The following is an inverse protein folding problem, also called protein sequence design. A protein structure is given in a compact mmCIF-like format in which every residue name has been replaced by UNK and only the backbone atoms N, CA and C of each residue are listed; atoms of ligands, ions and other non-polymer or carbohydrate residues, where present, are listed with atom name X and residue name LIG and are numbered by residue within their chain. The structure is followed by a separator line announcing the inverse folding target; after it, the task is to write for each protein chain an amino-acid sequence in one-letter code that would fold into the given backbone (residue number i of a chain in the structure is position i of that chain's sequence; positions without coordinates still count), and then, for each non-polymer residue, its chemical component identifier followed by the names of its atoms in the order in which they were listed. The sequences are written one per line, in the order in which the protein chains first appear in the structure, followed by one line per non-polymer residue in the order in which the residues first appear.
data_IF_123920682140
#
_entry.id   IF_123920682140
#
_cell.length_a   1.000
_cell.length_b   1.000
_cell.length_c   1.000
_cell.angle_alpha   90.00
_cell.angle_beta   90.00
_cell.angle_gamma   90.00
#
_symmetry.space_group_name_H-M   'P 1'
#
loop_
_entity.id
_entity.type
_entity.pdbx_description
1 polymer ?
#
# COMPACT_ATOMS: atom_id res chain seq x y z
N UNK A 1 8.64 -7.44 7.31
CA UNK A 1 9.53 -6.49 6.36
C UNK A 1 10.54 -5.38 7.10
N UNK A 2 11.58 -5.09 6.50
CA UNK A 2 12.98 -4.33 6.98
C UNK A 2 12.18 -2.88 6.12
N UNK A 3 11.69 -1.86 6.73
CA UNK A 3 11.37 -0.64 6.20
C UNK A 3 12.48 0.42 6.28
N UNK A 4 13.44 0.60 6.22
CA UNK A 4 14.71 1.06 6.03
C UNK A 4 14.44 2.63 6.00
N UNK A 5 14.07 2.48 4.36
CA UNK A 5 13.94 3.93 3.50
C UNK A 5 12.64 5.21 4.24
N UNK A 6 12.96 5.79 4.89
CA UNK A 6 11.91 7.00 5.36
C UNK A 6 11.62 8.20 4.07
N UNK A 7 10.49 8.05 3.64
CA UNK A 7 10.49 9.02 2.59
C UNK A 7 9.14 10.07 3.00
N UNK A 8 9.93 11.30 3.34
CA UNK A 8 8.94 12.43 3.91
C UNK A 8 7.48 12.99 3.29
N UNK A 9 7.92 13.05 1.91
CA UNK A 9 7.00 13.76 1.11
C UNK A 9 7.22 12.17 0.45
N UNK A 10 5.70 12.19 -0.22
CA UNK A 10 4.92 11.17 -1.26
C UNK A 10 3.42 11.71 -1.71
N UNK A 11 3.16 12.58 -3.01
CA UNK A 11 2.10 12.81 -3.16
C UNK A 11 0.60 11.68 -3.23
N UNK A 12 1.18 10.33 -3.83
CA UNK A 12 0.14 9.08 -3.80
C UNK A 12 0.43 8.98 -2.75
N UNK A 13 1.35 8.41 -2.01
CA UNK A 13 1.08 7.77 -0.95
C UNK A 13 -0.01 8.95 0.19
N UNK A 14 0.29 10.36 -0.13
CA UNK A 14 -0.70 11.24 1.06
C UNK A 14 -1.64 11.30 0.45
N UNK A 15 -2.53 11.16 -0.24
CA UNK A 15 -3.89 11.29 -1.14
C UNK A 15 -4.09 9.28 -0.75
N UNK A 16 -3.51 8.68 -0.45
CA UNK A 16 -3.87 7.17 -0.24
C UNK A 16 -4.17 7.38 1.90
N UNK A 17 -3.20 7.71 2.43
CA UNK A 17 -3.21 8.68 3.47
C UNK A 17 -4.74 8.78 4.02
N UNK A 18 -5.34 10.26 3.45
CA UNK A 18 -6.28 10.99 3.45
C UNK A 18 -7.16 10.23 2.98
N UNK A 19 -7.35 9.53 1.81
CA UNK A 19 -8.51 8.50 1.66
C UNK A 19 -8.63 7.54 2.93
N UNK A 20 -7.69 6.86 3.34
CA UNK A 20 -7.85 6.00 4.78
C UNK A 20 -8.71 6.55 5.95
N UNK A 21 -7.98 7.41 5.77
CA UNK A 21 -8.59 8.42 7.24
C UNK A 21 -9.94 9.16 7.04
N UNK A 22 -10.48 9.49 5.69
CA UNK A 22 -11.44 9.46 5.28
C UNK A 22 -12.68 8.42 5.62
N UNK A 23 -12.44 7.21 5.13
CA UNK A 23 -12.86 6.04 5.45
C UNK A 23 -13.06 5.44 6.80
N UNK A 24 -12.17 5.86 7.36
CA UNK A 24 -12.15 5.54 9.11
C UNK A 24 -12.50 6.63 9.94
N UNK A 25 -12.83 7.78 9.44
CA UNK A 25 -14.19 8.57 9.77
C UNK A 25 -15.10 8.13 9.78
N UNK A 26 -15.61 7.93 8.34
CA UNK A 26 -16.82 7.70 8.17
C UNK A 26 -17.59 6.48 9.01
N UNK A 27 -16.59 5.31 8.70
CA UNK A 27 -16.48 4.23 9.82
C UNK A 27 -17.17 4.34 11.33
N UNK A 28 -16.35 5.47 11.69
CA UNK A 28 -16.50 5.97 13.29
C UNK A 28 -17.74 6.40 13.63
N UNK A 29 -18.25 7.38 12.44
CA UNK A 29 -19.57 8.21 12.13
C UNK A 29 -20.81 6.98 11.83
N UNK A 30 -20.81 5.88 11.27
CA UNK A 30 -21.80 5.40 10.91
C UNK A 30 -21.92 4.20 11.99
N UNK A 31 -20.88 3.39 12.66
CA UNK A 31 -20.83 2.51 14.03
C UNK A 31 -21.51 3.72 15.44
N UNK A 32 -21.09 5.08 15.44
CA UNK A 32 -21.38 5.67 16.70
C UNK A 32 -23.09 5.99 16.16
N UNK A 33 -23.53 6.28 14.96
CA UNK A 33 -24.74 6.64 14.83
C UNK A 33 -25.85 5.12 15.05
N UNK A 34 -25.58 4.54 14.29
CA UNK A 34 -26.50 3.23 14.60
C UNK A 34 -26.34 2.45 16.21
N UNK A 35 -25.24 2.76 16.73
CA UNK A 35 -25.00 2.59 18.32
C UNK A 35 -25.95 3.43 18.90
N UNK A 36 -26.36 4.60 18.60
CA UNK A 36 -27.12 5.93 19.30
C UNK A 36 -28.33 5.61 18.90
N UNK A 37 -29.15 5.03 17.95
CA UNK A 37 -30.38 4.70 17.40
C UNK A 37 -30.69 3.14 17.98
N UNK A 38 -29.89 2.25 18.36
CA UNK A 38 -30.10 0.93 18.86
C UNK A 38 -30.09 1.13 20.41
N UNK A 39 -29.66 2.58 20.65
CA UNK A 39 -29.90 2.29 22.33
C UNK A 39 -30.73 3.34 22.61
N UNK A 40 -31.75 3.64 21.78
CA UNK A 40 -33.14 4.33 22.29
C UNK A 40 -34.49 3.25 22.39
N UNK A 41 -34.75 3.72 23.47
CA UNK A 41 -35.77 2.74 23.56
C UNK A 41 -37.09 2.45 22.44
N UNK A 42 -37.49 1.13 22.14
CA UNK A 42 -38.56 1.19 20.97
C UNK A 42 -39.61 2.03 21.35
N UNK A 43 -40.66 2.85 20.07
CA UNK A 43 -41.64 3.05 20.51
C UNK A 43 -42.39 2.37 20.23
N UNK A 44 -43.81 2.99 21.18
CA UNK A 44 -45.13 1.90 21.23
C UNK A 44 -45.73 2.54 20.29
N UNK A 45 -46.07 3.74 20.22
CA UNK A 45 -46.90 4.29 18.74
C UNK A 45 -46.44 4.16 17.28
N UNK A 46 -47.11 3.33 16.54
CA UNK A 46 -47.10 2.76 15.38
C UNK A 46 -46.30 3.36 14.02
N UNK A 47 -46.68 4.48 14.58
CA UNK A 47 -45.99 5.43 13.33
C UNK A 47 -44.55 6.00 14.30
N UNK A 48 -43.94 5.94 15.11
CA UNK A 48 -42.75 6.32 15.42
C UNK A 48 -42.18 4.85 15.58
N UNK A 49 -42.71 4.23 15.25
CA UNK A 49 -42.26 2.83 15.71
C UNK A 49 -41.77 2.31 13.77
N UNK A 50 -42.73 2.86 12.84
CA UNK A 50 -42.17 2.79 11.38
C UNK A 50 -41.13 3.55 11.37
N UNK A 51 -40.92 4.76 11.69
CA UNK A 51 -39.88 6.00 11.61
C UNK A 51 -38.48 5.04 12.10
N UNK A 52 -38.94 4.60 13.63
CA UNK A 52 -37.65 4.09 14.09
C UNK A 52 -37.20 2.91 13.47
N UNK A 53 -37.80 1.89 12.89
CA UNK A 53 -37.42 0.78 12.37
C UNK A 53 -36.88 1.62 11.05
N UNK A 54 -37.40 2.20 9.88
CA UNK A 54 -36.87 2.81 8.86
C UNK A 54 -35.37 3.20 9.34
N UNK A 55 -35.29 4.18 10.16
CA UNK A 55 -33.83 4.77 10.53
C UNK A 55 -32.90 3.83 11.09
N UNK A 56 -33.43 2.67 11.57
CA UNK A 56 -32.39 1.64 12.20
C UNK A 56 -31.59 1.07 11.37
N UNK A 57 -32.95 0.61 9.92
CA UNK A 57 -32.54 0.01 9.39
C UNK A 57 -31.38 0.91 7.92
N UNK A 58 -31.84 1.88 7.71
CA UNK A 58 -30.84 2.99 7.01
C UNK A 58 -29.52 2.96 7.77
N UNK A 59 -29.05 3.30 8.88
CA UNK A 59 -28.42 3.07 10.10
C UNK A 59 -27.42 2.12 9.72
N UNK A 60 -27.81 0.71 9.63
CA UNK A 60 -27.15 -0.48 9.17
C UNK A 60 -26.66 -0.46 8.04
N UNK A 61 -27.77 -0.69 6.78
CA UNK A 61 -27.11 -0.16 5.45
C UNK A 61 -25.89 1.14 5.19
N UNK A 62 -26.28 2.36 5.94
CA UNK A 62 -24.71 3.01 5.82
C UNK A 62 -23.61 2.57 6.63
N UNK A 63 -23.98 1.92 7.22
CA UNK A 63 -22.85 0.75 7.99
C UNK A 63 -22.27 -0.24 7.44
N UNK A 64 -22.89 -0.85 6.78
CA UNK A 64 -22.58 -1.91 5.43
C UNK A 64 -21.99 -0.96 4.79
N UNK A 65 -22.16 -0.30 3.99
CA UNK A 65 -21.41 0.04 3.14
C UNK A 65 -20.25 1.01 3.35
N UNK A 66 -20.11 1.53 4.01
CA UNK A 66 -18.97 2.62 5.01
C UNK A 66 -17.96 1.51 5.29
N UNK A 67 -18.23 0.24 5.89
CA UNK A 67 -17.11 -1.00 6.23
C UNK A 67 -16.33 -1.59 4.91
N UNK A 68 -17.92 -1.69 3.78
CA UNK A 68 -17.21 -2.17 2.76
C UNK A 68 -16.13 -0.88 1.97
N UNK A 69 -16.50 -0.22 2.11
CA UNK A 69 -15.38 0.88 1.35
C UNK A 69 -14.38 0.89 2.05
N UNK A 70 -14.21 1.24 3.16
CA UNK A 70 -12.71 0.95 4.19
C UNK A 70 -12.57 -0.21 3.98
N UNK A 71 -12.87 -1.70 3.62
CA UNK A 71 -12.24 -2.69 3.58
C UNK A 71 -11.72 -3.28 1.77
N UNK A 72 -12.30 -2.07 1.13
CA UNK A 72 -11.67 -1.86 -0.35
C UNK A 72 -10.46 -1.40 -0.28
N UNK A 73 -10.10 -0.53 0.87
CA UNK A 73 -9.23 0.53 0.79
C UNK A 73 -8.25 -0.22 1.88
N UNK A 74 -8.47 -1.10 2.53
CA UNK A 74 -7.58 -1.98 3.79
C UNK A 74 -6.93 -2.90 2.67
N UNK A 75 -7.52 -3.66 1.66
CA UNK A 75 -7.17 -4.95 0.49
C UNK A 75 -7.22 -4.39 -0.42
N UNK A 76 -7.08 -3.04 -0.94
CA UNK A 76 -6.82 -3.14 -2.07
C UNK A 76 -5.88 -3.55 -3.12
N UNK A 77 -5.02 -4.76 -2.53
CA UNK A 77 -4.06 -5.29 -3.34
C UNK A 77 -5.20 -6.60 -3.58
N UNK A 78 -6.50 -7.25 -3.17
CA UNK A 78 -7.45 -8.20 -4.01
C UNK A 78 -8.42 -7.20 -4.58
N UNK A 79 -8.99 -7.89 -5.90
CA UNK A 79 -9.71 -7.64 -6.60
C UNK A 79 -11.16 -7.27 -5.74
N UNK A 80 -11.68 -5.76 -6.33
CA UNK A 80 -13.15 -5.39 -5.85
C UNK A 80 -14.15 -6.53 -5.79
N UNK A 81 -14.16 -7.20 -6.72
CA UNK A 81 -15.09 -8.10 -7.21
C UNK A 81 -15.67 -9.50 -6.05
N UNK A 82 -14.11 -9.48 -5.21
CA UNK A 82 -14.19 -10.46 -4.09
C UNK A 82 -13.77 -10.19 -3.18
N UNK A 83 -14.31 -8.93 -2.97
CA UNK A 83 -14.71 -8.11 -1.72
C UNK A 83 -16.02 -7.77 -1.70
N UNK A 84 -17.01 -8.41 -0.85
CA UNK A 84 -18.24 -8.10 -0.91
C UNK A 84 -18.46 -8.60 0.70
N UNK A 85 -17.74 -8.76 1.82
CA UNK A 85 -18.34 -9.19 3.05
C UNK A 85 -18.72 -7.42 3.66
N UNK A 86 -19.86 -6.88 4.41
CA UNK A 86 -19.85 -5.51 4.50
C UNK A 86 -20.30 -5.88 6.04
N UNK A 87 -19.07 -7.15 7.07
CA UNK A 87 -19.25 -6.79 8.34
C UNK A 87 -17.95 -6.16 8.80
N UNK A 88 -17.70 -5.80 10.30
CA UNK A 88 -17.35 -5.47 11.21
C UNK A 88 -15.59 -5.68 10.33
N UNK A 89 -14.55 -4.28 10.31
CA UNK A 89 -13.41 -4.58 9.91
C UNK A 89 -12.22 -5.64 11.33
N UNK A 90 -11.79 -6.60 10.78
CA UNK A 90 -10.82 -7.17 11.35
C UNK A 90 -9.95 -6.31 12.08
N UNK A 91 -8.59 -6.32 13.35
CA UNK A 91 -7.85 -6.11 13.26
C UNK A 91 -6.47 -5.80 12.43
N UNK A 92 -6.45 -6.77 11.60
CA UNK A 92 -5.86 -6.70 10.53
C UNK A 92 -5.92 -5.85 9.18
N UNK A 93 -6.74 -5.49 9.02
CA UNK A 93 -7.62 -4.43 8.23
C UNK A 93 -7.51 -3.43 9.00
N UNK A 94 -7.71 -2.96 10.02
CA UNK A 94 -7.31 -1.56 10.84
C UNK A 94 -5.93 -1.25 10.56
N UNK A 95 -4.83 -2.88 11.08
CA UNK A 95 -3.60 -2.06 10.96
C UNK A 95 -3.03 -1.39 9.50
N UNK A 96 -3.61 -1.90 8.55
CA UNK A 96 -2.85 -1.59 7.15
C UNK A 96 -3.74 0.20 7.23
N UNK A 97 -4.61 0.70 7.63
CA UNK A 97 -4.66 2.04 7.75
C UNK A 97 -3.38 2.83 8.66
N UNK A 98 -3.33 2.06 9.78
CA UNK A 98 -1.95 3.05 10.46
C UNK A 98 -0.47 2.81 9.99
N UNK A 99 -0.13 1.96 9.09
CA UNK A 99 0.52 2.01 7.96
C UNK A 99 0.91 2.86 7.22
N UNK A 100 -0.44 3.84 7.04
CA UNK A 100 -0.48 4.83 5.63
C UNK A 100 -0.22 6.09 6.71
N UNK A 101 0.65 6.32 7.52
CA UNK A 101 1.15 7.56 8.44
C UNK A 101 2.29 8.14 7.62
N UNK A 102 2.70 9.43 7.82
CA UNK A 102 3.51 9.82 7.41
C UNK A 102 4.91 9.96 9.02
N UNK A 103 6.07 9.90 8.85
CA UNK A 103 6.54 9.68 7.30
C UNK A 103 6.46 8.23 7.14
N UNK A 104 6.74 8.28 5.58
CA UNK A 104 6.32 6.58 5.02
C UNK A 104 7.49 6.36 5.43
N UNK A 105 7.47 4.81 6.00
CA UNK A 105 8.84 3.97 5.85
C UNK A 105 8.56 2.80 4.80
N UNK A 106 9.31 3.01 3.95
CA UNK A 106 9.47 2.25 2.57
C UNK A 106 10.69 1.05 2.54
N UNK A 107 10.51 -0.62 2.26
CA UNK A 107 11.55 -1.13 2.14
C UNK A 107 12.22 -0.99 0.61
N UNK A 108 13.69 -1.70 0.31
CA UNK A 108 14.43 -1.02 -0.42
C UNK A 108 13.37 -1.07 -2.19
N UNK A 109 12.68 -2.35 -2.27
CA UNK A 109 11.78 -2.62 -3.66
C UNK A 109 10.84 -1.30 -3.68
N UNK A 110 10.29 -1.29 -2.69
CA UNK A 110 8.66 0.17 -2.70
C UNK A 110 9.92 1.33 -2.93
N UNK A 111 10.98 1.83 -1.79
CA UNK A 111 11.65 2.59 -2.57
C UNK A 111 12.15 2.56 -3.67
N UNK A 112 12.79 1.90 -4.78
CA UNK A 112 13.17 1.43 -5.93
C UNK A 112 12.09 2.21 -6.77
N UNK A 113 10.64 2.29 -6.41
CA UNK A 113 9.81 2.43 -7.31
C UNK A 113 9.58 3.98 -7.02
N UNK A 114 9.77 4.39 -5.97
CA UNK A 114 9.69 6.00 -6.14
C UNK A 114 10.94 6.80 -6.19
N UNK A 115 11.90 6.21 -6.13
CA UNK A 115 13.32 6.49 -6.76
C UNK A 115 13.81 6.33 -8.23
N UNK A 116 12.95 6.15 -9.47
CA UNK A 116 13.26 5.21 -9.93
C UNK A 116 14.52 5.72 -11.10
N UNK A 117 15.27 7.00 -10.95
CA UNK A 117 16.16 7.49 -11.42
C UNK A 117 17.53 6.80 -10.11
N UNK A 118 17.53 6.29 -9.05
CA UNK A 118 18.42 5.29 -8.23
C UNK A 118 18.99 4.35 -8.30
N UNK A 119 20.42 4.29 -8.04
CA UNK A 119 20.89 2.98 -8.82
C UNK A 119 19.86 1.56 -8.37
N UNK A 120 19.48 1.06 -7.26
CA UNK A 120 18.56 0.26 -7.05
C UNK A 120 17.57 -0.11 -8.50
N UNK A 121 16.69 1.21 -8.80
CA UNK A 121 15.95 1.35 -10.44
C UNK A 121 17.09 1.26 -11.39
N UNK A 122 17.87 1.70 -11.46
CA UNK A 122 18.24 1.35 -12.73
C UNK A 122 18.95 0.18 -12.98
N UNK A 123 18.94 -1.02 -12.03
CA UNK A 123 19.15 -2.28 -12.21
C UNK A 123 18.16 -2.57 -12.91
N UNK A 124 16.81 -2.33 -12.58
CA UNK A 124 15.77 -3.30 -13.18
C UNK A 124 15.28 -2.58 -14.10
N UNK A 125 13.95 -3.84 -14.55
CA UNK A 125 13.14 -3.25 -15.77
C UNK A 125 11.65 -2.76 -15.86
N UNK A 126 11.09 -1.61 -16.63
CA UNK A 126 10.09 -1.68 -16.19
C UNK A 126 8.96 -2.60 -17.12
N UNK A 127 7.67 -3.17 -16.88
CA UNK A 127 6.92 -3.72 -17.23
C UNK A 127 5.72 -3.39 -17.29
N UNK A 128 4.75 -4.47 -18.04
CA UNK A 128 3.37 -3.81 -17.93
C UNK A 128 2.68 -5.04 -17.56
N UNK A 129 2.08 -5.28 -16.35
CA UNK A 129 1.16 -6.29 -15.28
C UNK A 129 0.27 -5.56 -15.32
N UNK A 130 -0.92 -4.89 -16.03
CA UNK A 130 -2.19 -4.54 -15.64
C UNK A 130 -3.26 -4.91 -14.54
N UNK A 131 -3.17 -6.33 -14.54
CA UNK A 131 -3.80 -7.17 -13.65
C UNK A 131 -3.16 -7.43 -11.81
N UNK A 132 -2.09 -7.04 -11.96
CA UNK A 132 -1.55 -7.45 -10.54
C UNK A 132 -1.23 -5.87 -10.11
N UNK A 133 -1.55 -6.13 -8.68
CA UNK A 133 -1.54 -4.46 -7.88
C UNK A 133 -0.12 -4.30 -7.51
N UNK A 134 0.55 -3.45 -7.49
CA UNK A 134 1.65 -2.75 -7.33
C UNK A 134 2.08 -3.86 -6.01
N UNK A 135 1.24 -3.79 -4.93
CA UNK A 135 1.90 -4.83 -3.55
C UNK A 135 2.15 -6.07 -3.87
N UNK A 136 1.26 -6.45 -4.88
CA UNK A 136 1.39 -7.84 -5.10
C UNK A 136 2.97 -8.76 -6.17
N UNK A 137 3.15 -6.94 -6.91
CA UNK A 137 4.41 -7.81 -7.97
C UNK A 137 5.64 -7.10 -6.98
N UNK A 138 5.66 -6.16 -5.86
CA UNK A 138 6.43 -6.07 -4.97
C UNK A 138 6.78 -6.86 -4.37
N UNK A 139 5.57 -7.98 -3.57
CA UNK A 139 5.83 -9.02 -3.43
C UNK A 139 6.47 -10.29 -3.64
N UNK A 140 6.16 -10.08 -5.00
CA UNK A 140 6.32 -11.43 -6.03
C UNK A 140 8.02 -11.12 -6.08
N UNK A 141 8.45 -10.05 -6.47
CA UNK A 141 9.48 -9.25 -7.06
C UNK A 141 10.70 -9.85 -5.44
N UNK A 142 9.89 -9.68 -4.75
CA UNK A 142 10.77 -9.66 -3.64
C UNK A 142 11.48 -11.41 -3.26
N UNK A 143 10.15 -12.52 -3.32
CA UNK A 143 10.46 -13.33 -2.90
C UNK A 143 11.01 -14.62 -4.02
N UNK A 144 10.68 -13.51 -5.57
CA UNK A 144 11.69 -14.06 -6.26
C UNK A 144 13.47 -13.74 -6.27
N UNK A 145 13.50 -12.68 -5.36
CA UNK A 145 15.21 -12.06 -5.24
C UNK A 145 15.79 -12.59 -4.21
N UNK A 146 14.95 -13.31 -2.75
CA UNK A 146 15.60 -13.94 -1.49
C UNK A 146 15.47 -15.68 -1.92
N UNK A 147 14.64 -16.08 -3.01
CA UNK A 147 15.31 -17.19 -3.73
C UNK A 147 16.34 -17.16 -4.41
N UNK A 148 16.61 -16.30 -5.16
CA UNK A 148 18.21 -16.43 -6.07
C UNK A 148 19.01 -16.11 -5.31
N UNK A 149 19.13 -15.45 -3.87
CA UNK A 149 20.04 -15.33 -2.77
C UNK A 149 19.96 -16.72 -2.00
N UNK A 150 19.35 -17.86 -2.02
CA UNK A 150 19.19 -18.92 -1.29
C UNK A 150 20.37 -19.50 -1.50
N UNK A 151 21.04 -20.26 -0.04
CA UNK A 151 21.65 -21.75 -0.32
C UNK A 151 21.11 -22.62 -0.72
N UNK A 152 19.94 -22.80 -1.34
CA UNK A 152 18.98 -23.71 -1.76
C UNK A 152 19.26 -23.82 -3.62
N UNK A 153 19.79 -25.01 -3.92
CA UNK A 153 19.88 -24.61 -5.59
C UNK A 153 18.58 -24.69 -6.55
N UNK A 154 17.27 -25.71 -5.79
CA UNK A 154 16.35 -25.61 -6.91
C UNK A 154 15.53 -24.20 -6.11
N UNK A 155 15.49 -23.31 -4.93
CA UNK A 155 14.70 -22.02 -5.05
C UNK A 155 15.61 -20.72 -6.04
N UNK A 156 17.29 -21.57 -6.01
CA UNK A 156 17.56 -20.10 -6.96
C UNK A 156 17.20 -20.49 -8.22
N UNK A 157 17.09 -22.01 -9.04
CA UNK A 157 16.14 -21.90 -10.03
C UNK A 157 14.84 -21.20 -9.76
N UNK A 158 14.17 -21.49 -9.39
CA UNK A 158 12.76 -21.03 -9.00
C UNK A 158 12.68 -19.39 -8.96
N UNK A 159 13.63 -18.66 -8.45
CA UNK A 159 14.06 -17.51 -8.13
C UNK A 159 13.83 -16.58 -9.49
N UNK A 160 15.24 -17.32 -10.44
CA UNK A 160 15.69 -17.27 -11.78
C UNK A 160 14.74 -16.98 -12.89
N UNK A 161 13.72 -18.40 -12.37
CA UNK A 161 12.43 -18.37 -13.38
C UNK A 161 11.51 -17.50 -13.53
N UNK A 162 11.17 -17.53 -12.49
CA UNK A 162 9.96 -15.89 -12.10
C UNK A 162 10.67 -14.69 -12.30
N UNK A 163 11.85 -14.45 -12.20
CA UNK A 163 12.24 -13.04 -12.47
C UNK A 163 12.29 -13.05 -14.15
N UNK A 164 12.96 -14.09 -14.45
CA UNK A 164 12.83 -13.89 -16.31
C UNK A 164 11.32 -13.62 -17.12
N UNK A 165 10.53 -14.69 -16.29
CA UNK A 165 9.11 -14.66 -16.52
C UNK A 165 8.51 -13.05 -16.50
N UNK A 166 9.06 -12.55 -15.51
CA UNK A 166 8.45 -10.94 -14.84
C UNK A 166 8.52 -9.92 -16.32
N UNK A 167 9.90 -10.49 -16.08
CA UNK A 167 11.11 -9.01 -16.99
C UNK A 167 10.36 -8.97 -18.52
N UNK A 168 9.92 -10.30 -19.13
CA UNK A 168 9.64 -10.57 -20.93
C UNK A 168 8.37 -9.73 -20.71
N UNK A 169 7.76 -9.11 -19.80
CA UNK A 169 6.29 -8.34 -19.63
C UNK A 169 6.99 -6.52 -20.13
N UNK A 170 8.20 -6.97 -20.37
CA UNK A 170 8.66 -5.41 -20.82
C UNK A 170 8.43 -4.96 -22.41
N UNK A 171 8.38 -5.76 -23.46
CA UNK A 171 8.38 -5.55 -24.61
C UNK A 171 7.18 -4.77 -25.21
N UNK A 172 5.68 -4.74 -24.23
CA UNK A 172 4.42 -3.81 -24.56
C UNK A 172 4.98 -2.36 -24.03
N UNK A 173 5.89 -2.25 -22.97
CA UNK A 173 6.29 -0.92 -23.09
C UNK A 173 7.01 -0.57 -23.76
N UNK A 174 7.92 -1.45 -24.74
CA UNK A 174 8.59 -0.93 -25.96
C UNK A 174 8.15 -0.46 -26.98
N UNK A 175 7.24 -0.80 -27.16
CA UNK A 175 5.45 -0.48 -28.30
C UNK A 175 5.24 0.43 -27.60
N UNK A 176 4.67 0.80 -26.40
CA UNK A 176 3.67 1.96 -26.00
C UNK A 176 4.22 2.97 -25.91
N UNK A 177 5.63 3.21 -24.86
CA UNK A 177 6.19 4.05 -24.83
C UNK A 177 8.06 4.33 -25.39
N UNK A 178 8.12 3.35 -25.91
CA UNK A 178 9.77 3.54 -26.89
C UNK A 178 10.85 3.06 -25.96
N UNK A 179 10.28 2.42 -24.54
CA UNK A 179 11.62 2.06 -23.89
C UNK A 179 11.00 1.60 -22.38
N UNK A 180 11.80 0.85 -21.79
CA UNK A 180 11.82 0.38 -20.38
C UNK A 180 12.51 0.25 -19.35
N UNK A 181 13.79 1.41 -19.79
CA UNK A 181 14.47 1.49 -18.67
C UNK A 181 14.28 2.47 -17.62
N UNK A 182 13.99 2.58 -16.02
CA UNK A 182 13.40 3.48 -15.30
C UNK A 182 13.68 4.68 -15.61
N UNK A 183 14.67 5.42 -16.02
CA UNK A 183 15.48 6.72 -15.68
C UNK A 183 14.33 7.44 -16.72
N UNK A 184 14.47 6.79 -18.07
CA UNK A 184 13.37 7.39 -18.40
C UNK A 184 11.92 7.93 -18.25
N UNK A 185 11.15 7.03 -17.60
CA UNK A 185 9.64 7.05 -17.01
C UNK A 185 10.17 8.28 -15.98
N UNK A 186 11.36 8.68 -15.12
CA UNK A 186 11.23 9.10 -14.21
C UNK A 186 11.91 10.57 -14.49
N UNK A 187 12.14 10.42 -15.77
CA UNK A 187 12.59 12.18 -16.42
C UNK A 187 11.29 12.36 -17.05
N UNK A 188 10.82 11.11 -17.67
CA UNK A 188 8.94 11.75 -18.72
C UNK A 188 8.62 12.22 -17.28
N UNK A 189 8.12 11.54 -15.98
CA UNK A 189 7.51 12.21 -14.72
C UNK A 189 8.16 13.88 -14.52
N UNK A 190 9.43 13.99 -14.35
CA UNK A 190 9.73 15.11 -14.18
C UNK A 190 9.46 16.55 -15.41
N UNK A 191 9.58 16.29 -16.49
CA UNK A 191 9.14 17.41 -17.43
C UNK A 191 7.64 17.85 -17.61
N UNK A 192 6.97 17.35 -16.46
CA UNK A 192 5.42 17.49 -16.82
C UNK A 192 4.84 18.29 -15.60
N UNK A 193 4.00 19.05 -15.29
CA UNK A 193 3.45 20.04 -13.97
C UNK A 193 2.75 19.11 -13.68
N UNK A 194 2.56 18.85 -12.23
CA UNK A 194 1.48 17.94 -11.60
C UNK A 194 -0.04 18.05 -11.80
N UNK A 195 -0.51 18.28 -12.67
CA UNK A 195 -1.81 18.20 -13.22
C UNK A 195 -1.84 17.45 -14.52
N UNK A 196 -0.94 17.41 -15.21
CA UNK A 196 -0.56 16.10 -16.20
C UNK A 196 0.34 15.54 -15.68
N UNK A 197 0.71 15.34 -14.99
CA UNK A 197 1.73 13.73 -14.17
C UNK A 197 0.56 13.12 -13.27
N UNK A 198 -0.95 13.56 -13.53
CA UNK A 198 -1.80 12.68 -12.57
C UNK A 198 -2.42 11.74 -14.25
N UNK A 199 -2.25 12.44 -15.14
CA UNK A 199 -2.81 12.12 -16.70
C UNK A 199 -1.65 11.40 -16.95
N UNK A 200 -0.67 11.18 -16.89
CA UNK A 200 0.13 9.99 -17.28
C UNK A 200 0.38 9.35 -16.31
N UNK A 201 0.20 9.45 -15.17
CA UNK A 201 -0.03 8.23 -14.00
C UNK A 201 -0.89 7.07 -14.23
N UNK A 202 -2.15 7.78 -14.66
CA UNK A 202 -3.35 7.04 -15.36
C UNK A 202 -2.75 5.95 -16.24
N UNK A 203 -2.26 7.19 -17.48
CA UNK A 203 -1.58 6.36 -18.31
C UNK A 203 -1.04 4.84 -18.05
N UNK A 204 -0.05 5.16 -17.13
CA UNK A 204 0.94 3.93 -16.16
C UNK A 204 0.54 3.21 -15.65
N UNK A 205 -1.11 3.37 -15.73
CA UNK A 205 -1.56 2.23 -14.89
C UNK A 205 -1.25 1.01 -15.23
N UNK A 206 -1.04 0.00 -14.40
CA UNK A 206 0.05 -1.21 -14.88
C UNK A 206 1.04 -1.45 -15.49
N UNK A 207 1.83 -0.15 -14.99
CA UNK A 207 3.41 -0.52 -15.46
C UNK A 207 3.99 -0.42 -13.75
N UNK A 208 4.96 -1.24 -14.27
CA UNK A 208 5.77 -1.74 -12.80
C UNK A 208 7.08 -1.95 -13.06
N UNK A 209 7.52 -1.16 -12.04
CA UNK A 209 9.58 -1.66 -11.69
C UNK A 209 9.36 -3.33 -11.04
N UNK A 210 10.51 -4.08 -11.89
CA UNK A 210 11.11 -5.62 -11.32
C UNK A 210 12.65 -4.84 -11.29
N UNK A 211 12.67 -5.57 -9.97
CA UNK A 211 14.18 -4.90 -9.59
C UNK A 211 15.08 -6.67 -10.06
N UNK A 212 16.06 -6.51 -10.59
CA UNK A 212 17.21 -7.59 -10.94
C UNK A 212 17.93 -7.94 -9.16
N UNK A 213 18.94 -9.15 -9.89
CA UNK A 213 19.64 -10.01 -8.72
C UNK A 213 20.72 -8.54 -8.68
N UNK A 214 21.03 -7.70 -9.50
CA UNK A 214 22.01 -6.74 -9.74
C UNK A 214 21.62 -5.29 -9.11
N UNK A 215 20.07 -5.02 -8.36
CA UNK A 215 20.19 -4.57 -8.10
C UNK A 215 19.82 -4.15 -6.68
N UNK A 216 20.34 -5.42 -5.81
CA UNK A 216 20.68 -5.67 -4.07
C UNK A 216 21.93 -5.53 -4.02
N UNK A 217 22.56 -4.69 -3.24
CA UNK A 217 23.93 -4.75 -2.56
C UNK A 217 24.16 -5.14 -1.75
N UNK A 218 23.09 -5.59 -0.74
CA UNK A 218 22.86 -6.42 0.65
C UNK A 218 21.97 -7.24 1.02
N UNK A 219 21.98 -8.16 0.88
CA UNK A 219 20.21 -9.31 0.65
C UNK A 219 19.50 -9.23 2.19
N UNK A 220 20.24 -8.72 3.11
CA UNK A 220 19.74 -8.18 4.33
C UNK A 220 18.43 -6.97 4.09
N UNK A 221 18.84 -6.16 3.23
CA UNK A 221 17.50 -5.45 3.01
C UNK A 221 16.32 -6.00 2.36
N UNK A 222 16.53 -7.08 1.93
CA UNK A 222 15.77 -8.28 1.51
C UNK A 222 14.60 -8.94 2.73
N UNK A 223 14.93 -8.78 3.48
CA UNK A 223 14.94 -9.78 5.15
C UNK A 223 13.37 -9.16 5.65
N UNK A 224 12.66 -10.35 6.03
CA UNK A 224 10.97 -9.64 6.56
C UNK A 224 11.48 -9.17 7.97
N UNK A 225 12.51 -9.56 8.82
CA UNK A 225 12.38 -9.44 10.06
C UNK A 225 11.35 -8.00 10.13
N UNK A 226 10.93 -8.03 11.42
CA UNK A 226 9.72 -6.82 11.68
C UNK A 226 10.65 -6.10 12.26
N UNK A 227 10.65 -4.77 12.45
CA UNK A 227 10.83 -3.42 12.84
C UNK A 227 10.34 -3.91 14.32
N UNK A 228 10.90 -4.42 15.49
CA UNK A 228 10.35 -4.09 17.15
C UNK A 228 10.73 -2.72 16.93
N UNK A 229 9.87 -1.76 16.83
CA UNK A 229 9.99 -0.28 17.48
C UNK A 229 11.54 -0.52 18.50
N UNK A 230 12.64 0.19 18.26
CA UNK A 230 13.55 0.69 19.02
C UNK A 230 13.13 2.10 19.22
N UNK A 231 12.36 1.89 20.45
CA UNK A 231 11.82 3.16 21.40
C UNK A 231 13.57 3.59 21.81
N UNK A 232 13.70 4.05 21.52
CA UNK A 232 15.36 4.87 21.91
C UNK A 232 14.86 5.63 23.21
N UNK A 233 15.50 4.60 24.30
CA UNK A 233 15.80 4.82 25.90
C UNK A 233 16.70 6.29 25.92
N UNK A 234 16.09 7.44 25.51
CA UNK A 234 16.70 9.25 26.22
C UNK A 234 17.60 8.57 27.23
N UNK A 235 18.95 8.94 27.49
CA UNK A 235 19.64 8.68 28.93
C UNK A 235 19.26 9.96 29.11
N UNK A 236 19.00 9.60 30.21
CA UNK A 236 18.02 10.35 31.45
C UNK A 236 19.05 11.30 31.91
N UNK A 237 19.18 12.89 31.94
CA UNK A 237 20.22 13.60 32.01
C UNK A 237 20.73 13.55 33.32
N UNK A 238 22.24 13.15 33.20
CA UNK A 238 23.03 13.65 34.74
C UNK A 238 23.09 15.01 35.40
N UNK A 239 22.59 15.22 35.87
CA UNK A 239 22.66 16.68 36.65
C UNK A 239 24.56 16.91 37.12
N UNK A 240 24.68 17.97 36.74
CA UNK A 240 26.14 18.07 36.77
C UNK A 240 26.15 19.48 38.01
N UNK A 241 25.97 19.47 39.25
CA UNK A 241 25.74 20.50 40.41
C UNK A 241 26.92 20.92 40.08
N UNK A 242 27.28 22.03 39.88
CA UNK A 242 28.57 23.24 40.28
C UNK A 242 28.95 23.09 42.05
N UNK A 243 30.58 22.80 42.00
CA UNK A 243 31.13 23.48 43.33
C UNK A 243 32.83 23.48 42.06
#
# INVERSE_FOLDING_TARGET
MKHLFMLPESLPLTRLAEEAHDAKARLVRAKDTLAQLASRPTPQVPAEYEKHTRALKAAQTGMQHASLAARRLALRQIPTALLTDTGLLSDTEYAEFERLTQPFNLCFICHAWHALNGFAAAQGVMVWLPDLHPRNVVALNRKALQAVFSNIPYKIREGRRVLSELTRHRLPLEERFGGWRPADYADALKRFPPVIRDDMRQKMNGVALILTPDSVTDSDVLSEIPQKKIVSALPTGTTVTQN
#
